data_IF_169648024000
#
_entry.id   IF_169648024000
#
_cell.length_a   1.000
_cell.length_b   1.000
_cell.length_c   1.000
_cell.angle_alpha   90.00
_cell.angle_beta   90.00
_cell.angle_gamma   90.00
#
_symmetry.space_group_name_H-M   'P 1'
#
loop_
_entity.id
_entity.type
_entity.pdbx_description
1 polymer ?
#
# COMPACT_ATOMS: atom_id res chain seq x y z
N UNK A 1 -12.45 -16.95 -32.83
CA UNK A 1 -12.60 -16.82 -31.13
C UNK A 1 -12.96 -15.38 -30.84
N UNK A 2 -14.22 -15.04 -31.13
CA UNK A 2 -14.21 -13.80 -30.15
C UNK A 2 -13.94 -13.57 -28.94
N UNK A 3 -12.91 -12.30 -28.11
CA UNK A 3 -12.70 -12.31 -27.42
C UNK A 3 -13.73 -11.68 -26.68
N UNK A 4 -13.84 -12.10 -25.23
CA UNK A 4 -15.10 -11.84 -24.33
C UNK A 4 -14.69 -10.82 -23.39
N UNK A 5 -15.44 -9.82 -23.59
CA UNK A 5 -15.41 -8.65 -22.79
C UNK A 5 -15.10 -8.64 -21.27
N UNK A 6 -14.52 -7.92 -20.96
CA UNK A 6 -14.30 -8.03 -19.27
C UNK A 6 -15.35 -8.11 -18.26
N UNK A 7 -16.76 -7.85 -18.63
CA UNK A 7 -17.78 -8.03 -18.56
C UNK A 7 -18.50 -9.40 -18.94
N UNK A 8 -18.26 -9.81 -20.08
CA UNK A 8 -18.75 -11.39 -20.05
C UNK A 8 -17.85 -12.36 -19.47
N UNK A 9 -16.89 -11.87 -19.09
CA UNK A 9 -15.95 -12.76 -17.81
C UNK A 9 -16.26 -12.39 -16.51
N UNK A 10 -16.84 -11.41 -16.56
CA UNK A 10 -17.29 -10.88 -15.04
C UNK A 10 -18.39 -10.38 -14.50
N UNK A 11 -19.43 -10.94 -15.18
CA UNK A 11 -20.83 -10.45 -14.63
C UNK A 11 -21.11 -9.74 -13.44
N UNK A 12 -21.72 -8.06 -13.42
CA UNK A 12 -21.77 -7.72 -12.37
C UNK A 12 -23.13 -8.17 -11.97
N UNK A 13 -23.26 -7.59 -10.63
CA UNK A 13 -24.54 -8.10 -10.25
C UNK A 13 -25.54 -6.86 -11.10
N UNK A 14 -26.81 -7.10 -10.63
CA UNK A 14 -28.18 -6.42 -11.54
C UNK A 14 -28.28 -5.26 -10.70
N UNK A 15 -28.75 -4.06 -11.40
CA UNK A 15 -28.50 -2.76 -10.94
C UNK A 15 -29.16 -2.68 -9.50
N UNK A 16 -30.51 -3.66 -9.64
CA UNK A 16 -31.30 -3.27 -8.02
C UNK A 16 -30.84 -4.14 -6.98
N UNK A 17 -30.07 -5.18 -7.45
CA UNK A 17 -29.35 -6.22 -6.27
C UNK A 17 -28.50 -4.76 -5.51
N UNK A 18 -27.61 -4.62 -6.37
CA UNK A 18 -26.60 -3.56 -6.45
C UNK A 18 -27.00 -2.17 -5.45
N UNK A 19 -27.69 -1.88 -5.83
CA UNK A 19 -28.08 -0.24 -5.17
C UNK A 19 -28.89 -0.59 -3.85
N UNK A 20 -30.11 -1.91 -3.84
CA UNK A 20 -30.42 -2.00 -2.94
C UNK A 20 -29.36 -2.44 -1.39
N UNK A 21 -28.34 -3.41 -2.00
CA UNK A 21 -27.35 -3.56 -0.97
C UNK A 21 -26.34 -2.51 -0.37
N UNK A 22 -26.17 -1.82 -1.21
CA UNK A 22 -24.69 -0.75 -0.78
C UNK A 22 -26.22 0.11 0.36
N UNK A 23 -27.33 0.41 -0.36
CA UNK A 23 -27.90 1.44 0.28
C UNK A 23 -28.26 0.92 1.92
N UNK A 24 -28.75 -0.62 1.93
CA UNK A 24 -29.08 -0.50 3.52
C UNK A 24 -27.55 -1.26 3.96
N UNK A 25 -26.19 -1.26 3.39
CA UNK A 25 -25.07 -1.69 3.69
C UNK A 25 -24.72 -1.14 5.36
N UNK A 26 -24.94 -0.08 5.82
CA UNK A 26 -24.70 0.32 6.85
C UNK A 26 -25.67 0.05 7.95
N UNK A 27 -26.55 -0.46 7.54
CA UNK A 27 -28.06 -1.00 8.58
C UNK A 27 -27.58 -2.32 8.61
N UNK A 28 -26.83 -3.15 7.97
CA UNK A 28 -26.05 -4.72 8.22
C UNK A 28 -25.46 -5.19 9.20
N UNK A 29 -25.76 -5.90 9.79
CA UNK A 29 -24.88 -6.55 10.79
C UNK A 29 -23.41 -6.93 9.87
N UNK A 30 -22.39 -7.24 11.08
CA UNK A 30 -21.16 -7.64 10.70
C UNK A 30 -20.85 -8.54 9.28
N UNK A 31 -22.09 -10.04 9.73
CA UNK A 31 -22.40 -10.84 9.08
C UNK A 31 -22.64 -10.87 7.67
N UNK A 32 -23.99 -9.67 7.51
CA UNK A 32 -24.75 -9.32 6.15
C UNK A 32 -23.76 -8.61 5.57
N UNK A 33 -22.75 -7.74 6.10
CA UNK A 33 -21.68 -6.84 5.62
C UNK A 33 -20.94 -7.94 4.52
N UNK A 34 -19.82 -8.52 5.11
CA UNK A 34 -19.14 -9.45 5.14
C UNK A 34 -19.69 -10.24 4.06
N UNK A 35 -20.62 -11.08 3.75
CA UNK A 35 -21.63 -11.75 2.51
C UNK A 35 -21.60 -10.98 1.59
N UNK A 36 -22.33 -9.26 1.47
CA UNK A 36 -21.93 -8.59 0.42
C UNK A 36 -21.13 -8.34 -0.03
N UNK A 37 -19.82 -7.99 1.08
CA UNK A 37 -19.01 -7.70 0.14
C UNK A 37 -18.09 -8.53 -0.41
N UNK A 38 -18.11 -9.96 -0.70
CA UNK A 38 -17.44 -11.43 -0.40
C UNK A 38 -18.39 -11.22 -1.99
N UNK A 39 -19.43 -11.24 -1.99
CA UNK A 39 -20.50 -11.38 -3.09
C UNK A 39 -20.09 -10.18 -4.18
N UNK A 40 -19.47 -8.88 -3.91
CA UNK A 40 -19.51 -7.65 -5.08
C UNK A 40 -17.94 -8.39 -5.44
N UNK A 41 -16.79 -9.09 -4.30
CA UNK A 41 -15.54 -9.39 -4.37
C UNK A 41 -15.64 -10.30 -5.40
N UNK A 42 -16.28 -11.28 -5.86
CA UNK A 42 -16.60 -12.55 -6.48
C UNK A 42 -16.70 -12.28 -7.93
N UNK A 43 -18.00 -11.52 -7.93
CA UNK A 43 -18.50 -10.46 -9.60
C UNK A 43 -17.14 -9.77 -9.89
N UNK A 44 -16.41 -8.85 -8.90
CA UNK A 44 -15.66 -8.07 -9.51
C UNK A 44 -14.84 -7.96 -10.25
N UNK A 45 -14.31 -7.78 -11.70
CA UNK A 45 -12.78 -7.73 -12.12
C UNK A 45 -11.86 -7.35 -11.04
N UNK A 46 -10.45 -8.33 -10.95
CA UNK A 46 -9.62 -7.54 -10.08
C UNK A 46 -8.69 -7.34 -11.28
N UNK A 47 -8.14 -5.81 -11.41
CA UNK A 47 -7.23 -5.23 -12.13
C UNK A 47 -6.23 -5.28 -11.66
N UNK A 48 -5.35 -6.28 -11.85
CA UNK A 48 -3.70 -5.59 -11.79
C UNK A 48 -2.79 -5.45 -12.39
N UNK A 49 -1.94 -4.80 -12.45
CA UNK A 49 -0.50 -4.53 -12.87
C UNK A 49 0.39 -5.60 -12.40
N UNK A 50 1.34 -5.51 -13.48
CA UNK A 50 3.25 -6.09 -13.21
C UNK A 50 3.77 -4.77 -12.94
N UNK A 51 4.12 -4.84 -11.96
CA UNK A 51 4.41 -2.99 -11.06
C UNK A 51 6.34 -3.83 -11.47
N UNK A 52 6.85 -3.22 -12.28
CA UNK A 52 8.42 -3.32 -12.86
C UNK A 52 9.05 -3.18 -11.94
N UNK A 53 10.78 -3.07 -12.08
CA UNK A 53 11.43 -2.69 -11.16
C UNK A 53 11.88 -1.22 -11.17
N UNK A 54 12.90 -1.38 -10.35
CA UNK A 54 13.41 0.78 -9.61
C UNK A 54 12.33 1.50 -8.91
N UNK A 55 11.17 1.10 -8.77
CA UNK A 55 10.24 1.53 -8.27
C UNK A 55 10.35 1.28 -6.44
N UNK A 56 10.17 2.73 -5.91
CA UNK A 56 10.88 2.91 -4.32
C UNK A 56 9.67 3.48 -3.63
N UNK A 57 9.78 2.43 -2.42
CA UNK A 57 8.68 2.56 -1.36
C UNK A 57 9.18 2.93 -0.23
N UNK A 58 8.07 3.17 0.97
CA UNK A 58 8.93 4.57 2.31
C UNK A 58 7.96 3.69 2.98
N UNK A 59 8.81 3.54 4.65
CA UNK A 59 8.42 2.86 5.84
C UNK A 59 8.94 4.09 7.00
N UNK A 60 8.15 4.22 7.69
CA UNK A 60 8.33 4.90 8.54
C UNK A 60 7.99 4.66 9.74
N UNK A 61 9.13 5.24 10.51
CA UNK A 61 8.37 4.35 12.27
C UNK A 61 8.67 5.33 13.32
N UNK A 62 8.61 6.05 14.49
CA UNK A 62 8.62 6.58 15.01
C UNK A 62 9.31 6.13 16.38
N UNK A 63 10.38 6.69 17.07
CA UNK A 63 11.17 6.41 17.82
C UNK A 63 11.36 7.13 18.74
N UNK A 64 10.52 8.43 19.68
CA UNK A 64 10.35 9.34 20.19
C UNK A 64 11.87 9.71 19.99
N UNK A 65 12.25 10.11 21.78
CA UNK A 65 13.23 11.08 21.93
C UNK A 65 14.43 9.92 21.98
N UNK A 66 14.56 8.88 21.24
CA UNK A 66 15.88 8.46 21.89
C UNK A 66 17.07 8.39 20.29
N UNK A 67 18.12 8.96 20.92
CA UNK A 67 19.19 9.11 19.73
C UNK A 67 19.81 8.40 19.08
N UNK A 68 19.75 6.96 19.64
CA UNK A 68 20.08 5.49 19.24
C UNK A 68 19.65 5.34 18.36
N UNK A 69 19.87 4.78 17.27
CA UNK A 69 19.36 4.74 16.10
C UNK A 69 19.32 3.07 16.09
N UNK A 70 18.66 2.15 15.60
CA UNK A 70 18.08 0.51 15.46
C UNK A 70 19.12 0.09 14.99
N UNK A 71 19.12 -0.97 15.56
CA UNK A 71 20.40 -1.86 15.33
C UNK A 71 20.28 -2.73 14.32
N UNK A 72 18.80 -2.98 14.09
CA UNK A 72 18.90 -4.39 13.06
C UNK A 72 17.80 -4.18 12.26
N UNK A 73 17.22 -4.87 10.80
CA UNK A 73 16.29 -4.52 9.80
C UNK A 73 14.59 -5.03 10.53
N UNK A 74 14.85 -6.02 11.22
CA UNK A 74 13.32 -6.10 11.90
C UNK A 74 12.76 -5.13 12.70
N UNK A 75 13.35 -4.01 13.19
CA UNK A 75 12.69 -2.89 13.30
C UNK A 75 12.10 -2.26 12.59
N UNK A 76 12.12 -2.38 10.89
CA UNK A 76 11.48 -1.81 9.89
C UNK A 76 10.54 -2.79 9.05
N UNK A 77 10.65 -4.20 9.46
CA UNK A 77 10.16 -4.61 8.31
C UNK A 77 8.30 -5.27 9.56
N UNK A 78 7.74 -6.06 8.94
CA UNK A 78 6.45 -6.21 9.65
C UNK A 78 6.98 -6.90 11.09
N UNK A 79 5.86 -6.48 12.39
CA UNK A 79 6.63 -6.88 13.48
C UNK A 79 6.47 -8.94 13.47
N UNK A 80 6.62 -9.24 14.32
CA UNK A 80 6.25 -10.58 15.04
C UNK A 80 4.68 -10.53 15.28
N UNK A 81 3.90 -11.68 14.92
CA UNK A 81 2.31 -12.02 15.38
C UNK A 81 2.28 -11.38 16.59
N UNK A 82 3.13 -12.10 17.55
CA UNK A 82 2.22 -11.70 18.80
C UNK A 82 2.74 -10.50 19.49
N UNK A 83 3.09 -9.78 19.14
CA UNK A 83 3.05 -7.73 19.45
C UNK A 83 2.93 -6.81 17.88
N UNK A 84 2.34 -7.39 16.86
CA UNK A 84 1.70 -6.92 15.65
C UNK A 84 0.34 -6.43 16.40
N UNK A 85 -0.06 -5.02 16.09
CA UNK A 85 -1.30 -4.46 15.67
C UNK A 85 -1.79 -4.98 14.28
N UNK A 86 -3.37 -5.23 14.57
CA UNK A 86 -3.62 -5.89 13.05
C UNK A 86 -4.27 -4.08 12.67
N UNK A 87 -3.41 -4.10 11.10
CA UNK A 87 -3.61 -2.56 10.57
C UNK A 87 -4.93 -2.91 9.87
N UNK A 88 -5.24 -2.14 8.50
CA UNK A 88 -6.47 -1.83 7.58
C UNK A 88 -6.54 -3.06 6.34
N UNK A 89 -5.48 -3.86 6.43
CA UNK A 89 -5.33 -4.79 5.36
C UNK A 89 -4.59 -5.89 5.65
N UNK A 90 -4.49 -5.99 7.21
CA UNK A 90 -3.80 -6.96 8.23
C UNK A 90 -4.64 -8.56 8.45
N UNK A 91 -3.91 -9.66 8.37
CA UNK A 91 -5.07 -10.59 8.85
C UNK A 91 -3.98 -11.68 9.64
N UNK A 92 -4.72 -12.78 10.28
CA UNK A 92 -4.01 -14.13 10.77
C UNK A 92 -3.24 -14.55 9.64
N UNK A 93 -3.56 -14.97 8.52
CA UNK A 93 -3.66 -15.14 7.48
C UNK A 93 -2.65 -14.75 6.40
N UNK A 94 -2.65 -13.31 6.49
CA UNK A 94 -1.46 -12.30 5.57
C UNK A 94 -1.26 -11.15 6.48
N UNK A 95 0.16 -11.66 6.41
CA UNK A 95 1.18 -10.53 7.29
C UNK A 95 1.13 -9.78 6.44
N UNK A 96 1.50 -8.68 6.75
CA UNK A 96 1.17 -7.12 5.40
C UNK A 96 2.74 -6.27 6.11
N UNK A 97 3.29 -6.11 5.20
CA UNK A 97 4.55 -4.90 5.29
C UNK A 97 3.75 -3.84 4.83
N UNK A 98 3.32 -2.67 5.52
CA UNK A 98 2.90 -1.35 5.27
C UNK A 98 4.06 -0.12 4.70
N UNK A 99 3.82 -0.04 3.10
CA UNK A 99 4.41 1.03 2.80
C UNK A 99 4.18 1.98 1.87
N UNK A 100 4.57 3.38 1.67
CA UNK A 100 4.09 4.15 0.60
C UNK A 100 4.56 4.69 -0.48
N UNK A 101 3.88 5.04 -1.33
CA UNK A 101 4.49 5.83 -2.53
C UNK A 101 5.89 7.01 -2.15
N UNK A 102 5.88 7.43 -1.37
CA UNK A 102 6.61 8.72 -0.61
C UNK A 102 6.98 8.72 0.91
N UNK A 103 7.95 9.50 1.02
CA UNK A 103 8.26 9.69 2.71
C UNK A 103 7.66 10.63 2.99
N UNK A 104 6.79 11.50 2.70
CA UNK A 104 6.07 12.46 3.49
C UNK A 104 4.50 11.67 3.45
N UNK A 105 4.10 11.12 2.16
CA UNK A 105 2.95 9.72 2.72
C UNK A 105 3.22 8.89 4.49
N UNK A 106 4.41 8.48 4.00
CA UNK A 106 4.96 7.12 5.08
C UNK A 106 4.78 8.00 6.54
N UNK A 107 5.27 9.25 6.73
CA UNK A 107 5.13 9.57 7.90
C UNK A 107 4.03 10.37 8.02
N UNK A 108 3.26 10.99 7.05
CA UNK A 108 1.72 11.59 7.59
C UNK A 108 0.81 9.97 8.51
N UNK A 109 1.39 8.98 7.77
CA UNK A 109 0.46 7.41 8.34
C UNK A 109 0.76 7.43 9.43
N UNK A 110 1.85 8.36 10.17
CA UNK A 110 2.52 7.65 11.83
C UNK A 110 1.49 8.91 12.39
N UNK A 111 0.77 9.97 11.50
CA UNK A 111 -0.29 10.57 12.30
C UNK A 111 0.39 11.60 13.81
N UNK A 112 1.71 11.70 13.39
CA UNK A 112 2.57 12.26 14.39
C UNK A 112 2.67 13.69 14.04
N UNK A 113 1.77 14.77 14.07
CA UNK A 113 1.75 15.94 13.93
C UNK A 113 2.37 17.29 15.40
N UNK A 114 3.49 16.65 15.41
CA UNK A 114 4.69 17.16 16.58
C UNK A 114 5.04 18.32 15.66
N UNK A 115 5.35 19.65 15.95
CA UNK A 115 6.04 20.56 15.60
C UNK A 115 7.78 20.59 16.53
N UNK A 116 7.78 19.71 17.34
CA UNK A 116 9.16 19.62 17.87
C UNK A 116 10.27 18.58 17.81
N UNK A 117 11.34 18.59 17.29
CA UNK A 117 12.05 17.27 16.59
C UNK A 117 12.08 15.88 17.36
N UNK A 118 11.11 15.06 17.00
CA UNK A 118 12.00 13.55 17.63
C UNK A 118 12.33 12.53 16.01
N UNK A 119 12.45 11.75 16.91
CA UNK A 119 13.75 10.96 16.04
C UNK A 119 12.99 9.97 15.33
N UNK A 120 12.78 9.11 14.37
CA UNK A 120 12.19 8.61 13.06
C UNK A 120 13.67 7.17 12.79
N UNK A 121 13.27 6.32 11.93
CA UNK A 121 13.51 5.65 11.06
C UNK A 121 12.83 5.72 9.88
N UNK A 122 13.33 5.19 8.92
CA UNK A 122 12.85 5.66 7.40
C UNK A 122 13.65 4.38 6.28
N UNK A 123 12.74 3.66 6.35
CA UNK A 123 13.54 2.71 5.23
C UNK A 123 13.19 2.74 3.75
N UNK A 124 13.53 2.53 3.18
CA UNK A 124 13.26 2.74 1.32
C UNK A 124 13.40 0.84 0.99
N UNK A 125 12.68 0.67 0.39
CA UNK A 125 12.42 -0.68 0.15
C UNK A 125 12.32 -0.44 -1.75
N UNK A 126 13.10 -0.96 -2.64
CA UNK A 126 13.11 -0.94 -4.18
C UNK A 126 12.47 -2.44 -4.35
N UNK A 127 11.77 -2.32 -5.78
CA UNK A 127 11.77 -3.30 -6.12
C UNK A 127 12.54 -3.76 -7.30
N UNK A 128 13.08 -4.99 -7.38
CA UNK A 128 14.21 -5.84 -7.95
C UNK A 128 13.45 -6.77 -8.89
N UNK A 129 12.88 -7.28 -9.11
CA UNK A 129 11.61 -8.25 -9.87
C UNK A 129 10.71 -8.01 -9.76
N UNK A 130 9.34 -7.66 -10.40
CA UNK A 130 8.03 -7.49 -11.33
C UNK A 130 7.15 -8.12 -10.08
N UNK A 131 6.29 -7.14 -9.38
CA UNK A 131 5.54 -7.93 -8.62
C UNK A 131 4.07 -6.95 -9.15
N UNK A 132 3.10 -8.16 -9.09
CA UNK A 132 1.59 -8.15 -9.09
C UNK A 132 1.23 -7.43 -8.24
N UNK A 133 0.87 -5.86 -8.68
CA UNK A 133 -0.24 -4.54 -7.92
C UNK A 133 -1.70 -4.64 -8.34
N UNK A 134 -2.46 -4.59 -6.92
CA UNK A 134 -3.97 -4.11 -7.72
C UNK A 134 -3.85 -3.17 -6.78
N UNK A 135 -4.25 -1.68 -7.51
CA UNK A 135 -5.15 -0.67 -6.86
C UNK A 135 -6.29 -0.67 -7.19
N UNK A 136 -6.75 -0.45 -6.18
CA UNK A 136 -8.48 -0.78 -5.10
C UNK A 136 -9.23 0.67 -5.94
N UNK A 137 -10.11 1.03 -6.36
CA UNK A 137 -10.57 1.77 -6.86
C UNK A 137 -10.23 3.10 -8.16
N UNK A 138 -9.11 1.92 -8.85
CA UNK A 138 -8.63 2.39 -9.84
C UNK A 138 -9.73 2.92 -11.09
N UNK A 139 -10.91 2.48 -11.29
CA UNK A 139 -11.44 2.03 -12.64
C UNK A 139 -11.99 3.52 -11.95
N UNK A 140 -12.79 3.33 -11.21
CA UNK A 140 -13.59 4.74 -10.47
C UNK A 140 -12.98 5.97 -10.38
N UNK A 141 -12.00 5.97 -9.87
CA UNK A 141 -10.79 7.29 -10.06
C UNK A 141 -10.47 7.41 -11.34
N UNK A 142 -10.09 6.48 -12.21
CA UNK A 142 -9.47 7.00 -13.61
C UNK A 142 -11.05 7.51 -14.27
N UNK A 143 -12.49 7.19 -14.38
CA UNK A 143 -13.38 8.06 -14.78
C UNK A 143 -13.66 8.79 -14.31
N UNK A 144 -13.49 9.34 -13.43
CA UNK A 144 -13.81 11.27 -12.61
C UNK A 144 -12.33 11.65 -12.83
N UNK A 145 -11.58 11.53 -13.14
CA UNK A 145 -10.17 12.24 -13.55
C UNK A 145 -9.48 12.43 -14.21
N UNK A 146 -9.80 11.14 -15.30
CA UNK A 146 -9.37 10.53 -16.39
C UNK A 146 -7.70 10.56 -16.66
N UNK A 147 -7.39 10.34 -14.96
CA UNK A 147 -5.68 9.67 -14.90
C UNK A 147 -6.01 8.55 -13.32
N UNK A 148 -5.13 7.65 -13.19
CA UNK A 148 -5.16 6.81 -12.47
C UNK A 148 -4.38 7.15 -11.11
N UNK A 149 -4.95 6.76 -10.11
CA UNK A 149 -4.40 6.84 -8.77
C UNK A 149 -3.16 6.41 -8.57
N UNK A 150 -2.91 5.09 -9.30
CA UNK A 150 -1.63 4.60 -9.10
C UNK A 150 -1.04 4.49 -10.65
N UNK A 151 -1.37 4.27 -11.67
CA UNK A 151 -1.29 4.23 -12.72
C UNK A 151 -0.60 5.80 -13.84
N UNK A 152 -1.15 6.50 -12.75
CA UNK A 152 -1.14 7.83 -13.36
C UNK A 152 -1.79 8.39 -14.96
N UNK A 153 -0.58 8.57 -16.09
CA UNK A 153 -1.18 8.50 -17.35
C UNK A 153 -1.21 7.42 -17.84
N UNK A 154 -0.63 6.31 -17.80
CA UNK A 154 -0.78 4.95 -18.18
C UNK A 154 -2.42 4.43 -18.02
N UNK A 155 -3.04 5.28 -17.41
CA UNK A 155 -4.48 4.59 -17.27
C UNK A 155 -5.69 4.61 -19.01
N UNK A 156 -4.37 5.17 -19.41
CA UNK A 156 -5.28 5.18 -20.62
C UNK A 156 -6.03 3.75 -21.82
N UNK A 157 -5.18 2.42 -21.06
CA UNK A 157 -5.94 1.00 -21.61
C UNK A 157 -7.44 1.06 -20.43
N UNK A 158 -7.41 1.72 -19.14
CA UNK A 158 -8.58 1.80 -18.64
C UNK A 158 -9.48 2.60 -19.00
N UNK A 159 -9.50 3.28 -19.65
CA UNK A 159 -10.63 4.48 -20.12
C UNK A 159 -10.95 3.89 -21.50
N UNK A 160 -9.85 3.01 -22.43
CA UNK A 160 -10.38 2.15 -23.62
C UNK A 160 -11.48 1.28 -23.15
N UNK A 161 -11.14 0.88 -21.99
CA UNK A 161 -11.86 -0.36 -21.10
C UNK A 161 -13.49 -0.19 -21.14
N UNK A 162 -13.16 1.24 -20.25
CA UNK A 162 -14.80 1.51 -19.95
C UNK A 162 -15.42 1.87 -21.36
N UNK A 163 -14.80 2.71 -21.93
CA UNK A 163 -15.20 3.55 -23.23
C UNK A 163 -15.84 2.07 -24.05
N UNK A 164 -15.09 1.32 -24.18
CA UNK A 164 -15.92 0.01 -25.01
C UNK A 164 -16.83 -1.08 -24.31
N UNK A 165 -17.59 -1.04 -23.07
CA UNK A 165 -18.12 -1.37 -22.76
C UNK A 165 -19.49 -1.03 -22.87
N UNK A 166 -21.00 -1.91 -22.42
CA UNK A 166 -22.14 -1.16 -22.50
C UNK A 166 -22.11 -0.15 -21.32
N UNK A 167 -23.06 1.32 -21.45
CA UNK A 167 -22.78 2.26 -20.22
C UNK A 167 -23.99 1.47 -19.21
N UNK A 168 -24.96 0.58 -19.04
CA UNK A 168 -25.24 -0.04 -17.88
C UNK A 168 -24.62 -0.75 -16.92
N UNK A 169 -23.51 -1.42 -17.76
CA UNK A 169 -22.45 -2.43 -17.44
C UNK A 169 -21.22 -1.62 -16.76
N UNK A 170 -21.09 -0.49 -17.31
CA UNK A 170 -19.89 0.17 -17.01
C UNK A 170 -19.98 1.00 -15.34
N UNK A 171 -21.28 0.90 -15.72
CA UNK A 171 -21.68 1.98 -14.59
C UNK A 171 -21.91 1.16 -12.99
N UNK A 172 -22.18 -0.34 -13.42
CA UNK A 172 -22.53 -1.05 -12.64
C UNK A 172 -20.78 -1.37 -11.65
N UNK A 173 -20.45 -1.93 -12.85
CA UNK A 173 -18.96 -1.64 -12.41
C UNK A 173 -17.67 -0.66 -12.01
N UNK A 174 -18.24 0.23 -11.94
CA UNK A 174 -17.63 1.94 -11.64
C UNK A 174 -17.96 1.81 -10.09
N UNK A 175 -19.47 1.51 -10.00
CA UNK A 175 -20.54 1.71 -8.40
C UNK A 175 -19.61 0.74 -7.88
N UNK A 176 -19.50 -0.19 -8.01
CA UNK A 176 -18.99 -1.65 -7.67
C UNK A 176 -17.60 -1.86 -7.18
N UNK A 177 -16.56 -1.10 -8.07
CA UNK A 177 -15.05 -0.69 -7.61
C UNK A 177 -14.98 0.30 -6.79
N UNK A 178 -16.06 2.00 -6.81
CA UNK A 178 -16.21 2.42 -5.92
C UNK A 178 -16.47 2.15 -4.29
N UNK A 179 -17.38 1.57 -4.37
CA UNK A 179 -18.19 0.83 -3.09
C UNK A 179 -17.08 -0.16 -2.38
N UNK A 180 -16.20 -0.90 -3.07
CA UNK A 180 -15.04 -1.76 -2.73
C UNK A 180 -14.13 -0.74 -2.12
N UNK A 181 -13.78 -0.14 -3.12
CA UNK A 181 -12.17 1.45 -2.27
C UNK A 181 -12.91 1.61 -1.17
N UNK A 182 -14.24 2.50 -1.31
CA UNK A 182 -14.91 3.09 0.05
C UNK A 182 -14.72 1.68 1.51
N UNK A 183 -14.79 0.81 1.04
CA UNK A 183 -15.59 -0.41 2.17
C UNK A 183 -13.89 -0.47 2.47
N UNK A 184 -12.63 -0.26 1.75
CA UNK A 184 -11.81 -0.97 2.03
C UNK A 184 -10.88 -0.15 3.26
N UNK A 185 -11.53 1.43 2.85
CA UNK A 185 -10.90 2.80 3.47
C UNK A 185 -12.31 2.97 4.44
N UNK A 186 -12.86 2.28 5.33
CA UNK A 186 -13.86 2.52 6.20
C UNK A 186 -12.99 2.73 7.60
N UNK A 187 -13.28 3.00 8.63
CA UNK A 187 -12.18 3.18 9.94
C UNK A 187 -13.19 1.81 10.46
N UNK A 188 -13.67 0.73 10.08
CA UNK A 188 -13.97 -0.86 10.78
C UNK A 188 -13.12 -1.60 10.20
N UNK A 189 -12.02 -1.81 11.22
CA UNK A 189 -11.02 -2.88 10.67
C UNK A 189 -11.31 -4.48 10.36
N UNK A 190 -12.67 -4.86 11.06
CA UNK A 190 -13.00 -5.95 10.28
C UNK A 190 -13.93 -5.92 9.02
N UNK A 191 -13.88 -4.72 8.70
CA UNK A 191 -14.97 -4.60 7.33
C UNK A 191 -13.39 -5.11 6.37
N UNK A 192 -12.60 -3.95 6.74
CA UNK A 192 -11.31 -3.76 5.68
C UNK A 192 -10.34 -4.71 5.50
N UNK A 193 -10.21 -5.63 6.55
CA UNK A 193 -9.33 -6.86 6.43
C UNK A 193 -9.87 -7.97 5.55
N UNK A 194 -11.01 -7.95 5.70
CA UNK A 194 -12.25 -8.81 5.32
C UNK A 194 -12.32 -8.26 3.71
N UNK A 195 -12.24 -7.15 3.38
CA UNK A 195 -12.38 -7.07 1.81
C UNK A 195 -11.07 -7.31 1.51
N UNK A 196 -9.95 -7.28 1.90
CA UNK A 196 -8.57 -7.74 1.04
C UNK A 196 -8.46 -9.03 1.51
N UNK A 197 -8.68 -9.97 2.22
CA UNK A 197 -8.72 -11.09 2.34
C UNK A 197 -9.37 -11.72 1.42
N UNK A 198 -10.80 -11.20 0.81
CA UNK A 198 -11.50 -11.98 -0.06
C UNK A 198 -10.68 -11.58 -1.23
N UNK A 199 -10.23 -10.34 -1.73
CA UNK A 199 -9.38 -10.02 -2.75
C UNK A 199 -8.35 -11.28 -2.73
N UNK A 200 -7.18 -11.64 -1.71
CA UNK A 200 -6.60 -12.05 -1.95
C UNK A 200 -6.82 -14.39 -1.99
N UNK A 201 -8.12 -14.05 -1.60
CA UNK A 201 -8.63 -15.65 -2.09
C UNK A 201 -8.98 -15.41 -3.22
N UNK A 202 -9.53 -14.99 -3.59
CA UNK A 202 -10.20 -14.61 -5.29
C UNK A 202 -9.19 -14.87 -5.97
N UNK A 203 -8.27 -14.40 -5.64
CA UNK A 203 -6.24 -14.48 -6.46
C UNK A 203 -5.41 -14.10 -5.70
N UNK A 204 -4.79 -15.50 -5.87
CA UNK A 204 -3.26 -16.23 -4.82
C UNK A 204 -1.99 -14.96 -5.84
N UNK A 205 -2.51 -15.00 -6.51
CA UNK A 205 -0.98 -13.76 -7.39
C UNK A 205 -0.77 -12.38 -7.17
N UNK A 206 -1.73 -11.88 -6.50
CA UNK A 206 -1.95 -11.09 -5.92
C UNK A 206 -1.36 -10.45 -4.50
N UNK A 207 0.10 -10.07 -4.09
CA UNK A 207 0.84 -9.67 -3.19
C UNK A 207 0.60 -9.21 -2.72
N UNK A 208 0.47 -7.33 -3.51
CA UNK A 208 0.08 -5.78 -3.06
C UNK A 208 -1.35 -5.69 -3.47
N UNK A 209 -1.68 -5.38 -2.51
CA UNK A 209 -3.09 -3.94 -2.09
C UNK A 209 -2.43 -2.85 -2.47
N UNK A 210 -2.63 -1.73 -3.46
CA UNK A 210 -2.30 -0.23 -3.58
C UNK A 210 -3.76 0.18 -3.23
N UNK A 211 -3.47 1.36 -2.81
CA UNK A 211 -5.23 2.37 -2.12
C UNK A 211 -4.22 3.50 -1.57
N UNK A 212 -4.99 4.42 -1.20
CA UNK A 212 -4.88 5.66 -0.96
C UNK A 212 -4.63 6.50 0.19
N UNK A 213 -3.77 7.21 0.62
CA UNK A 213 -3.53 7.58 1.81
C UNK A 213 -4.84 8.60 2.49
N UNK A 214 -5.57 8.20 3.50
CA UNK A 214 -6.44 9.24 4.61
C UNK A 214 -5.57 10.06 5.18
N UNK A 215 -3.94 9.86 5.25
CA UNK A 215 -3.54 11.00 6.05
C UNK A 215 -2.87 12.49 5.26
N UNK A 216 -3.15 11.83 4.05
CA UNK A 216 -2.03 12.76 2.68
C UNK A 216 -2.32 12.74 1.79
N UNK A 217 -3.54 13.45 1.16
CA UNK A 217 -4.42 13.60 -0.40
C UNK A 217 -2.47 13.52 -1.19
N UNK A 218 -3.59 12.41 -2.50
CA UNK A 218 -2.65 11.97 -3.23
C UNK A 218 -1.34 11.29 -2.73
N UNK A 219 -0.99 10.84 -1.87
CA UNK A 219 -0.29 10.11 -1.06
C UNK A 219 -1.13 8.53 -1.89
N UNK A 220 -0.17 7.51 -1.87
CA UNK A 220 -0.77 6.24 -2.13
C UNK A 220 -0.03 5.29 -1.16
N UNK A 221 -0.71 4.18 -0.40
CA UNK A 221 -0.34 2.80 0.05
C UNK A 221 -0.02 1.67 0.01
N UNK A 222 0.91 0.72 0.23
CA UNK A 222 1.03 -0.47 -0.48
C UNK A 222 1.46 -1.26 0.70
N UNK A 223 0.06 -2.50 1.09
CA UNK A 223 0.28 -3.42 1.76
C UNK A 223 0.68 -4.51 0.80
N UNK A 224 1.74 -4.99 1.07
CA UNK A 224 2.54 -5.86 1.15
C UNK A 224 2.43 -7.09 1.44
N UNK A 225 2.38 -8.63 0.74
CA UNK A 225 2.12 -10.06 1.50
C UNK A 225 4.02 -10.02 1.73
N UNK A 226 4.33 -10.10 3.63
CA UNK A 226 5.24 -10.33 3.93
C UNK A 226 6.29 -11.24 3.27
N UNK A 227 5.69 -12.72 2.93
CA UNK A 227 6.19 -13.81 2.49
C UNK A 227 6.80 -13.22 1.23
N UNK A 228 6.36 -12.33 0.37
CA UNK A 228 7.17 -11.94 -0.86
C UNK A 228 7.91 -11.22 -1.12
N UNK A 229 8.22 -10.36 0.38
CA UNK A 229 9.05 -9.20 -0.29
C UNK A 229 10.36 -9.37 -0.25
N UNK A 230 11.53 -10.01 -0.54
CA UNK A 230 12.63 -10.89 -0.42
C UNK A 230 12.73 -11.35 -2.19
N UNK A 231 11.38 -12.09 -2.63
CA UNK A 231 11.24 -12.42 -3.85
C UNK A 231 11.35 -11.75 -5.00
N UNK A 232 10.83 -10.41 -4.69
CA UNK A 232 10.31 -9.37 -5.24
C UNK A 232 11.44 -7.70 -4.74
N UNK A 233 11.39 -7.18 -3.64
CA UNK A 233 11.69 -5.96 -3.08
C UNK A 233 13.66 -6.38 -1.96
N UNK A 234 13.98 -5.46 -2.24
CA UNK A 234 15.27 -5.29 -0.95
C UNK A 234 15.62 -4.11 -0.60
N UNK A 235 16.05 -3.99 0.38
CA UNK A 235 16.27 -2.61 1.01
C UNK A 235 17.14 -1.75 0.41
N UNK A 236 16.93 -0.50 0.12
CA UNK A 236 17.59 0.38 -0.93
C UNK A 236 18.35 1.21 -0.06
N UNK A 237 17.73 1.49 1.08
CA UNK A 237 17.75 2.53 2.20
C UNK A 237 17.72 2.48 3.51
N UNK A 238 18.37 3.11 4.92
CA UNK A 238 17.67 3.06 5.79
C UNK A 238 18.53 4.68 6.14
N UNK A 239 18.03 5.12 6.87
CA UNK A 239 17.95 6.28 7.35
C UNK A 239 17.66 6.79 8.78
N UNK A 240 18.09 7.32 9.58
CA UNK A 240 17.64 7.69 11.26
C UNK A 240 17.82 9.19 11.45
N UNK A 241 16.35 10.20 11.16
CA UNK A 241 16.45 11.65 11.47
C UNK A 241 16.00 11.80 12.39
N UNK A 242 16.17 13.21 12.87
CA UNK A 242 15.01 13.93 13.81
C UNK A 242 14.38 14.44 12.77
N UNK A 243 13.11 14.54 12.80
CA UNK A 243 11.90 14.83 12.01
C UNK A 243 10.77 15.62 12.92
N UNK A 244 10.28 16.89 12.17
CA UNK A 244 9.24 17.80 13.10
C UNK A 244 8.38 17.90 12.20
N UNK A 245 7.21 17.97 12.34
CA UNK A 245 5.78 18.03 11.37
C UNK A 245 6.10 19.55 11.15
N UNK A 246 5.71 20.46 10.18
CA UNK A 246 5.83 21.55 9.50
C UNK A 246 4.18 22.38 9.87
N UNK A 247 3.72 21.91 8.75
CA UNK A 247 1.79 21.93 8.91
C UNK A 247 1.92 21.08 7.10
N UNK A 248 0.47 21.24 7.10
CA UNK A 248 -0.28 20.35 5.73
C UNK A 248 0.81 19.07 5.23
N UNK A 249 1.35 18.69 5.99
CA UNK A 249 1.78 16.81 5.75
C UNK A 249 3.28 17.70 5.58
N UNK A 250 4.00 18.41 5.66
CA UNK A 250 5.37 18.74 5.29
C UNK A 250 5.86 18.46 6.67
N UNK A 251 7.48 18.29 6.47
CA UNK A 251 8.07 18.06 7.31
C UNK A 251 9.71 18.57 7.02
N UNK A 252 10.35 18.79 8.66
CA UNK A 252 11.49 19.11 8.18
C UNK A 252 12.17 18.09 8.58
N UNK A 253 13.76 17.98 8.31
CA UNK A 253 14.83 16.66 8.92
C UNK A 253 15.74 17.43 9.10
N UNK A 254 16.74 17.35 10.30
CA UNK A 254 17.94 17.89 10.91
C UNK A 254 18.73 16.35 11.03
N UNK A 255 19.99 16.09 11.20
CA UNK A 255 20.92 15.15 11.71
C UNK A 255 20.82 13.79 11.50
N UNK A 256 20.55 13.99 10.19
CA UNK A 256 20.19 12.42 9.44
C UNK A 256 21.65 11.64 9.83
N UNK A 257 21.38 10.36 9.98
CA UNK A 257 22.09 8.70 9.86
C UNK A 257 22.06 8.19 8.96
N UNK A 258 23.09 7.69 8.18
CA UNK A 258 22.77 6.72 7.21
C UNK A 258 23.11 5.06 7.30
N UNK A 259 22.61 4.19 7.01
CA UNK A 259 23.05 3.13 6.63
C UNK A 259 23.77 2.97 5.58
N UNK A 260 25.49 2.75 6.29
CA UNK A 260 26.42 2.47 5.02
C UNK A 260 25.90 0.67 4.63
N UNK A 261 25.50 0.05 5.54
CA UNK A 261 25.67 -1.57 4.98
C UNK A 261 25.02 -2.33 5.93
N UNK A 262 24.65 -4.03 5.91
CA UNK A 262 23.58 -4.34 6.55
C UNK A 262 24.08 -5.58 6.48
N UNK A 263 24.47 -6.19 7.90
CA UNK A 263 25.24 -7.55 7.68
C UNK A 263 24.27 -8.90 7.24
N UNK A 264 24.39 -10.27 6.70
CA UNK A 264 23.92 -10.94 6.68
C UNK A 264 23.23 -11.48 7.24
N UNK A 265 23.16 -11.15 8.77
CA UNK A 265 22.19 -10.98 9.92
C UNK A 265 21.24 -10.33 9.67
N UNK A 266 21.26 -9.34 9.34
CA UNK A 266 20.70 -8.19 9.38
C UNK A 266 20.68 -7.19 10.39
N UNK A 267 21.98 -7.08 10.81
CA UNK A 267 22.40 -6.22 11.45
C UNK A 267 23.10 -4.79 11.06
N UNK A 268 22.58 -3.87 11.12
CA UNK A 268 22.70 -2.59 10.68
C UNK A 268 23.94 -1.69 11.11
N UNK A 269 24.51 -0.94 10.10
CA UNK A 269 25.92 -0.66 9.82
C UNK A 269 25.56 0.98 9.30
N UNK A 270 25.64 1.67 10.65
CA UNK A 270 25.99 2.96 10.28
C UNK A 270 26.77 4.06 9.98
N UNK A 271 27.00 5.14 9.27
CA UNK A 271 27.83 5.62 8.80
C UNK A 271 28.35 6.53 10.40
N UNK A 272 29.32 6.56 10.67
CA UNK A 272 29.63 7.36 11.85
C UNK A 272 30.59 9.22 11.41
N UNK A 273 30.70 8.86 10.56
CA UNK A 273 31.03 10.47 9.65
C UNK A 273 29.27 10.84 8.88
N UNK A 274 28.85 11.87 10.24
CA UNK A 274 27.50 12.58 10.47
C UNK A 274 27.47 13.62 8.83
N UNK A 275 27.70 13.67 7.90
CA UNK A 275 27.63 14.37 6.85
C UNK A 275 26.30 14.86 7.17
N UNK A 276 26.08 15.94 7.29
CA UNK A 276 24.72 16.99 7.57
C UNK A 276 24.11 17.14 6.28
N UNK A 277 23.82 16.14 5.42
CA UNK A 277 23.36 16.24 4.08
C UNK A 277 21.38 15.98 4.62
N UNK A 278 20.84 16.69 5.16
CA UNK A 278 19.77 16.45 5.45
C UNK A 278 18.73 15.71 4.26
N UNK A 279 18.96 16.36 2.87
CA UNK A 279 18.47 15.85 1.72
C UNK A 279 19.03 14.62 0.41
N UNK A 280 20.12 13.92 1.11
CA UNK A 280 20.12 13.12 0.60
C UNK A 280 20.08 11.38 1.16
N UNK A 281 20.24 10.68 0.24
CA UNK A 281 19.92 9.51 0.85
C UNK A 281 20.67 8.69 0.20
N UNK A 282 21.52 7.73 1.07
CA UNK A 282 22.75 6.60 0.83
C UNK A 282 22.50 5.66 0.22
N UNK A 283 22.48 5.13 -0.68
CA UNK A 283 21.49 3.71 -1.28
C UNK A 283 22.42 2.74 -1.25
N UNK A 284 22.20 1.65 -0.40
CA UNK A 284 22.95 0.17 -0.89
C UNK A 284 22.97 -0.33 -2.05
N UNK A 285 24.15 -0.84 -2.48
CA UNK A 285 24.16 -1.56 -3.46
C UNK A 285 24.86 -2.25 -3.35
N UNK A 286 24.89 -3.41 -4.07
CA UNK A 286 23.60 -3.90 -4.34
C UNK A 286 22.29 -3.67 -3.16
N UNK A 287 21.39 -3.82 -3.55
CA UNK A 287 20.18 -3.78 -2.41
C UNK A 287 20.41 -4.91 -1.37
N UNK A 288 19.90 -4.64 -0.44
CA UNK A 288 20.20 -5.91 0.11
C UNK A 288 18.76 -6.77 0.86
N UNK A 289 19.21 -7.60 0.68
CA UNK A 289 18.07 -8.88 1.01
C UNK A 289 18.67 -10.30 2.08
N UNK A 290 17.92 -10.72 2.87
CA UNK A 290 18.70 -11.77 3.57
C UNK A 290 19.41 -13.18 2.71
N UNK A 291 20.66 -13.10 3.38
CA UNK A 291 21.02 -14.53 3.03
C UNK A 291 22.31 -13.76 1.17
N UNK A 292 22.14 -12.52 1.31
CA UNK A 292 23.38 -12.24 0.67
C UNK A 292 24.79 -11.79 1.75
N UNK A 293 25.73 -12.32 1.40
CA UNK A 293 27.37 -11.88 1.53
C UNK A 293 27.24 -10.44 1.47
N UNK A 294 27.79 -10.02 2.51
CA UNK A 294 28.84 -8.62 1.96
C UNK A 294 30.56 -9.30 2.70
#
# INVERSE_FOLDING_TARGET
>A
MTLKTIIEQFPPLSVDELVTGINNFPQYNIAMKKEFLAKLIKHHPLLYVDWGEGSSYYRARYMGNDASPIDHVSKILCPPKEIRSYGRIDSDENEILYTASSKNTALNELKNYNNSFNYYTIATFRIYNSIKVLPIGELSHTQVTGRGMLLGNQSQSINKLINACNPDEVTRLLITDKFLSDSLMSDNYNITSYVANCIFEKNSDIYVIAYPSKQYPGGINFAIKNKVIWDHLGINAVRYAQIRHLACGYFEERNTRHVKGITQRGKLIWDENHADDEYYTYPLEPLWTPGQSI
#
